data_IF_528536100502
#
_entry.id   IF_528536100502
#
_cell.length_a   1.000
_cell.length_b   1.000
_cell.length_c   1.000
_cell.angle_alpha   90.00
_cell.angle_beta   90.00
_cell.angle_gamma   90.00
#
_symmetry.space_group_name_H-M   'P 1'
#
loop_
_entity.id
_entity.type
_entity.pdbx_description
1 polymer ?
#
# COMPACT_ATOMS: atom_id res chain seq x y z
N UNK A 1 10.98 -10.59 21.50
CA UNK A 1 11.29 -10.02 22.77
C UNK A 1 10.98 -8.86 23.41
N UNK A 2 10.12 -8.77 24.54
CA UNK A 2 9.66 -7.55 25.47
C UNK A 2 10.02 -6.70 25.88
N UNK A 3 9.78 -5.66 25.95
CA UNK A 3 10.47 -4.37 27.00
C UNK A 3 10.32 -4.88 27.82
N UNK A 4 11.38 -4.61 28.38
CA UNK A 4 11.22 -4.77 29.99
C UNK A 4 10.52 -3.69 30.44
N UNK A 5 10.08 -2.22 29.80
CA UNK A 5 9.68 -0.95 30.89
C UNK A 5 8.35 -1.14 31.67
N UNK A 6 8.26 -0.61 32.64
CA UNK A 6 7.08 -0.40 33.29
C UNK A 6 5.91 0.10 32.55
N UNK A 7 4.90 0.10 33.15
CA UNK A 7 3.57 1.14 32.51
C UNK A 7 4.10 2.80 32.16
N UNK A 8 4.74 3.27 33.66
CA UNK A 8 4.75 4.85 33.56
C UNK A 8 5.96 4.75 32.62
N UNK A 9 7.31 3.91 32.60
CA UNK A 9 7.66 4.09 31.73
C UNK A 9 7.66 4.21 30.08
N UNK A 10 6.64 3.36 30.05
CA UNK A 10 6.30 3.28 28.69
C UNK A 10 5.37 4.72 27.70
N UNK A 11 4.29 4.74 29.37
CA UNK A 11 4.06 6.10 29.09
C UNK A 11 4.31 7.34 28.77
N UNK A 12 5.61 7.82 29.52
CA UNK A 12 6.87 8.82 28.99
C UNK A 12 7.29 8.73 27.98
N UNK A 13 8.01 7.36 27.16
CA UNK A 13 8.12 7.01 26.17
C UNK A 13 7.81 7.38 25.04
N UNK A 14 6.26 6.86 25.20
CA UNK A 14 4.91 7.42 24.40
C UNK A 14 5.00 8.63 23.97
N UNK A 15 4.63 9.46 24.92
CA UNK A 15 4.74 10.69 24.76
C UNK A 15 5.80 11.56 24.60
N UNK A 16 7.25 11.18 24.58
CA UNK A 16 8.18 11.39 24.15
C UNK A 16 8.65 11.49 22.47
N UNK A 17 7.78 10.00 21.76
CA UNK A 17 7.76 9.81 20.68
C UNK A 17 6.73 10.79 19.61
N UNK A 18 5.63 10.59 20.53
CA UNK A 18 4.82 11.64 20.02
C UNK A 18 5.18 13.10 19.25
N UNK A 19 5.71 13.36 20.35
CA UNK A 19 6.32 14.96 20.68
C UNK A 19 7.11 14.90 19.45
N UNK A 20 7.95 14.04 19.31
CA UNK A 20 9.06 13.94 17.79
C UNK A 20 8.86 14.27 17.18
N UNK A 21 7.43 13.23 16.59
CA UNK A 21 7.15 13.45 15.49
C UNK A 21 5.97 14.44 14.96
N UNK A 22 5.45 14.90 16.21
CA UNK A 22 4.82 16.72 16.02
C UNK A 22 5.91 17.78 15.80
N UNK A 23 7.20 17.60 16.38
CA UNK A 23 7.92 18.45 15.77
C UNK A 23 8.24 18.94 14.76
N UNK A 24 8.89 16.87 14.08
CA UNK A 24 9.16 16.91 12.93
C UNK A 24 8.11 17.51 11.88
N UNK A 25 6.41 17.28 11.97
CA UNK A 25 5.95 17.39 10.90
C UNK A 25 5.49 18.73 10.88
N UNK A 26 6.04 19.67 11.98
CA UNK A 26 5.63 21.17 11.86
C UNK A 26 7.54 21.96 11.37
N UNK A 27 8.03 21.09 11.37
CA UNK A 27 9.28 21.31 11.05
C UNK A 27 9.20 21.44 9.39
N UNK A 28 8.56 20.42 8.89
CA UNK A 28 8.39 20.20 7.36
C UNK A 28 7.36 21.24 6.82
N UNK A 29 6.32 21.63 7.41
CA UNK A 29 5.24 22.64 7.40
C UNK A 29 5.86 24.07 7.03
N UNK A 30 6.79 24.34 7.74
CA UNK A 30 7.71 25.33 7.74
C UNK A 30 8.49 25.71 6.35
N UNK A 31 8.85 24.55 5.12
CA UNK A 31 9.97 24.20 4.51
C UNK A 31 9.29 25.05 3.27
N UNK A 32 8.75 24.27 3.21
CA UNK A 32 8.00 24.89 1.53
C UNK A 32 6.44 24.37 0.87
N UNK A 33 6.01 24.27 0.08
CA UNK A 33 4.86 23.82 -0.29
C UNK A 33 4.75 22.21 -0.20
N UNK A 34 6.25 21.87 -0.66
CA UNK A 34 6.08 20.19 -1.19
C UNK A 34 5.98 19.19 -0.05
N UNK A 35 6.99 20.18 1.15
CA UNK A 35 7.52 19.42 2.13
C UNK A 35 6.09 19.37 3.34
N UNK A 36 5.49 20.68 3.44
CA UNK A 36 4.15 20.91 3.81
C UNK A 36 2.91 19.91 3.41
N UNK A 37 2.83 19.53 2.21
CA UNK A 37 1.77 18.17 1.08
C UNK A 37 2.18 17.18 2.21
N UNK A 38 3.70 16.99 2.05
CA UNK A 38 4.55 15.63 2.38
C UNK A 38 4.16 15.53 4.16
N UNK A 39 3.74 16.41 5.11
CA UNK A 39 3.55 16.26 6.67
C UNK A 39 2.36 16.04 6.23
N UNK A 40 1.15 16.38 5.96
CA UNK A 40 -0.22 16.50 5.50
C UNK A 40 -0.20 14.96 5.51
N UNK A 41 0.30 13.99 4.34
CA UNK A 41 0.08 12.72 4.12
C UNK A 41 0.87 11.85 5.27
N UNK A 42 1.91 12.77 5.84
CA UNK A 42 2.31 11.66 6.87
C UNK A 42 0.66 11.82 7.87
N UNK A 43 0.71 13.07 8.38
CA UNK A 43 -0.63 12.76 9.36
C UNK A 43 -1.83 11.55 9.08
N UNK A 44 -2.19 12.06 7.97
CA UNK A 44 -3.54 11.25 7.01
C UNK A 44 -3.26 9.53 7.29
N UNK A 45 -1.52 8.97 7.05
CA UNK A 45 -1.13 7.54 6.84
C UNK A 45 -1.35 7.02 8.43
N UNK A 46 -0.74 8.20 9.64
CA UNK A 46 -0.77 8.08 10.92
C UNK A 46 -2.40 7.78 11.31
N UNK A 47 -3.08 8.52 10.68
CA UNK A 47 -4.20 8.02 10.76
C UNK A 47 -4.83 6.80 10.70
N UNK A 48 -4.91 6.57 8.98
CA UNK A 48 -5.48 5.21 8.36
C UNK A 48 -4.79 4.41 9.02
N UNK A 49 -3.06 3.68 9.25
CA UNK A 49 -2.49 2.85 10.45
C UNK A 49 -3.36 2.62 11.74
N UNK A 50 -3.97 3.87 12.68
CA UNK A 50 -4.69 3.65 13.60
C UNK A 50 -6.28 2.48 13.26
N UNK A 51 -6.02 3.26 12.37
CA UNK A 51 -7.63 2.41 11.80
C UNK A 51 -7.32 1.00 11.82
N UNK A 52 -6.75 0.54 10.84
CA UNK A 52 -6.32 -0.24 10.11
C UNK A 52 -5.66 -1.47 11.64
N UNK A 53 -5.48 -0.90 12.43
CA UNK A 53 -4.91 -1.65 14.17
C UNK A 53 -5.97 -2.17 14.71
N UNK A 54 -6.93 -0.89 14.83
CA UNK A 54 -8.16 -1.30 15.53
C UNK A 54 -9.14 -2.38 14.68
N UNK A 55 -9.11 -2.30 13.44
CA UNK A 55 -10.29 -3.10 12.96
C UNK A 55 -9.19 -4.67 12.78
N UNK A 56 -8.02 -5.07 12.61
CA UNK A 56 -7.34 -6.37 12.83
C UNK A 56 -8.07 -6.99 13.36
N UNK A 57 -8.41 -6.83 14.71
CA UNK A 57 -8.80 -7.65 15.93
C UNK A 57 -10.14 -8.00 14.93
N UNK A 58 -10.88 -7.52 14.65
CA UNK A 58 -12.53 -7.93 13.90
C UNK A 58 -12.49 -8.25 12.64
N UNK A 59 -11.13 -8.16 11.83
CA UNK A 59 -11.20 -8.78 10.38
C UNK A 59 -11.41 -10.14 9.92
N UNK A 60 -12.37 -10.57 9.18
CA UNK A 60 -12.10 -11.57 9.04
C UNK A 60 -11.82 -12.34 7.64
N UNK A 61 -10.43 -12.32 7.55
CA UNK A 61 -9.87 -13.14 5.80
C UNK A 61 -10.82 -13.74 5.12
N UNK A 62 -11.55 -14.70 6.08
CA UNK A 62 -12.71 -15.27 5.25
C UNK A 62 -13.74 -14.54 4.05
N UNK A 63 -13.81 -13.44 4.58
CA UNK A 63 -14.54 -12.63 3.92
C UNK A 63 -14.22 -11.81 2.48
N UNK A 64 -12.83 -12.42 2.39
CA UNK A 64 -12.16 -12.10 0.88
C UNK A 64 -12.23 -13.29 0.25
N UNK A 65 -12.61 -13.15 -0.88
CA UNK A 65 -12.74 -13.87 -2.29
C UNK A 65 -10.98 -14.55 -2.05
N UNK A 66 -10.77 -15.82 -2.46
CA UNK A 66 -9.26 -16.49 -2.71
C UNK A 66 -9.03 -15.59 -3.81
N UNK A 67 -7.88 -14.84 -3.62
CA UNK A 67 -7.11 -14.33 -4.93
C UNK A 67 -6.06 -15.30 -5.25
N UNK A 68 -5.79 -15.33 -6.70
CA UNK A 68 -5.61 -16.32 -7.69
C UNK A 68 -4.21 -15.77 -8.02
N UNK A 69 -3.23 -16.47 -8.44
CA UNK A 69 -2.00 -16.18 -9.05
C UNK A 69 -2.00 -15.47 -10.17
N UNK A 70 -1.56 -14.17 -10.03
CA UNK A 70 -1.84 -13.23 -11.04
C UNK A 70 -2.89 -12.45 -11.03
N UNK A 71 -3.65 -12.79 -10.20
CA UNK A 71 -4.98 -11.61 -10.13
C UNK A 71 -4.03 -10.52 -9.74
N UNK A 72 -4.99 -9.09 -9.93
CA UNK A 72 -5.03 -7.61 -10.12
C UNK A 72 -5.66 -7.15 -8.70
N UNK A 73 -4.58 -6.68 -7.47
CA UNK A 73 -5.35 -6.19 -6.16
C UNK A 73 -4.99 -4.75 -6.07
N UNK A 74 -6.00 -3.70 -5.28
CA UNK A 74 -5.83 -2.12 -5.41
C UNK A 74 -5.00 -2.63 -3.54
N UNK A 75 -4.46 -2.06 -3.29
CA UNK A 75 -3.20 -1.75 -2.52
C UNK A 75 -3.37 -1.14 -1.65
N UNK A 76 -2.73 -0.39 -0.33
CA UNK A 76 -2.11 0.55 0.62
C UNK A 76 -0.80 -0.41 0.53
N UNK A 77 0.68 0.34 0.17
CA UNK A 77 1.66 0.15 0.88
C UNK A 77 2.18 1.41 1.97
N UNK A 78 0.83 2.37 2.33
CA UNK A 78 1.13 3.56 3.34
C UNK A 78 2.68 4.39 2.86
N UNK A 79 2.65 4.79 4.06
CA UNK A 79 3.68 6.11 3.62
C UNK A 79 5.17 5.56 3.70
N UNK A 80 5.49 5.70 2.26
CA UNK A 80 6.79 4.96 2.09
C UNK A 80 8.76 6.01 2.80
N UNK A 81 9.19 4.91 3.25
CA UNK A 81 10.54 5.45 3.25
C UNK A 81 11.37 5.11 2.46
N UNK A 82 12.17 6.46 1.73
CA UNK A 82 13.21 6.28 0.80
C UNK A 82 12.58 5.85 -0.14
N UNK A 83 12.90 4.91 -1.06
CA UNK A 83 12.29 4.52 -2.36
C UNK A 83 11.33 3.57 -2.42
N UNK A 84 11.02 2.84 -1.40
CA UNK A 84 9.90 1.59 -1.42
C UNK A 84 8.46 2.54 -2.12
N UNK A 85 8.01 1.56 -2.80
CA UNK A 85 6.21 1.85 -2.90
C UNK A 85 5.56 2.33 -1.90
N UNK A 86 4.73 3.51 -1.40
CA UNK A 86 3.90 3.78 -0.84
C UNK A 86 2.67 4.64 -1.21
N UNK A 87 1.89 4.89 -0.68
CA UNK A 87 0.28 4.84 -0.60
C UNK A 87 -0.28 3.43 -1.74
N UNK A 88 -1.52 4.19 -2.55
CA UNK A 88 -2.45 3.34 -2.78
C UNK A 88 -1.74 3.12 -4.37
N UNK A 89 -1.66 1.67 -4.37
CA UNK A 89 -1.02 1.17 -5.80
C UNK A 89 -2.24 -0.17 -6.17
N UNK A 90 -1.62 -0.60 -7.79
CA UNK A 90 -2.12 -2.11 -8.22
C UNK A 90 -1.03 -2.79 -7.86
N UNK A 91 -1.24 -4.34 -7.32
CA UNK A 91 -0.18 -5.21 -7.41
C UNK A 91 -0.74 -6.21 -7.77
N UNK A 92 0.26 -6.90 -8.35
CA UNK A 92 0.10 -8.27 -9.29
C UNK A 92 0.33 -9.33 -8.25
N UNK A 93 -0.59 -10.25 -7.51
CA UNK A 93 -0.99 -11.43 -6.59
C UNK A 93 -0.02 -12.61 -7.16
N UNK A 94 1.23 -12.90 -6.22
CA UNK A 94 2.42 -14.14 -6.60
C UNK A 94 2.11 -15.14 -5.65
N UNK A 95 1.42 -15.43 -4.77
CA UNK A 95 0.79 -16.81 -3.88
C UNK A 95 0.20 -17.80 -4.92
N UNK A 96 1.04 -18.89 -4.63
CA UNK A 96 0.75 -19.98 -5.82
C UNK A 96 -0.58 -21.21 -5.73
N UNK A 97 -1.28 -20.76 -4.01
CA UNK A 97 -2.21 -21.45 -3.89
C UNK A 97 -2.38 -20.55 -2.85
N UNK A 98 -3.64 -19.46 -2.50
CA UNK A 98 -3.93 -19.26 -1.35
C UNK A 98 -5.02 -20.02 -0.90
N UNK A 99 -4.92 -20.03 0.27
CA UNK A 99 -6.11 -20.41 1.02
C UNK A 99 -6.90 -19.35 1.62
N UNK A 100 -8.42 -19.52 2.00
CA UNK A 100 -8.81 -18.70 2.75
C UNK A 100 -9.07 -18.02 3.95
N UNK A 101 -8.50 -19.01 4.86
CA UNK A 101 -7.58 -18.22 6.22
C UNK A 101 -5.88 -18.06 6.22
N UNK A 102 -5.44 -17.79 5.00
CA UNK A 102 -4.31 -17.70 4.82
C UNK A 102 -4.44 -16.08 4.91
N UNK A 103 -3.84 -15.27 5.69
CA UNK A 103 -3.69 -13.85 6.53
C UNK A 103 -2.71 -13.01 5.57
N UNK A 104 -1.38 -13.68 4.89
CA UNK A 104 -0.22 -13.16 3.94
C UNK A 104 -0.54 -13.21 2.71
N UNK A 105 -0.59 -12.26 1.73
CA UNK A 105 -0.44 -11.88 0.57
C UNK A 105 0.86 -11.61 0.06
N UNK A 106 1.86 -12.33 -0.67
CA UNK A 106 2.74 -11.56 -1.43
C UNK A 106 2.39 -10.74 -2.83
N UNK A 107 2.93 -9.74 -3.38
CA UNK A 107 2.34 -9.19 -4.05
C UNK A 107 3.43 -8.63 -4.98
N UNK A 108 3.56 -8.12 -6.03
CA UNK A 108 4.74 -6.98 -7.07
C UNK A 108 3.79 -6.27 -7.43
N UNK A 109 4.12 -4.75 -6.34
CA UNK A 109 3.65 -3.39 -6.49
C UNK A 109 3.65 -3.20 -8.17
N UNK A 110 2.70 -2.34 -8.62
CA UNK A 110 2.69 -1.48 -10.27
C UNK A 110 2.87 -0.21 -10.32
N UNK A 111 3.19 0.37 -11.46
CA UNK A 111 3.43 1.76 -11.45
C UNK A 111 3.04 2.02 -12.88
N UNK A 112 2.66 3.17 -12.95
CA UNK A 112 1.82 3.71 -14.46
C UNK A 112 3.36 4.45 -15.01
N UNK A 113 2.85 4.12 -16.29
CA UNK A 113 4.36 5.07 -17.10
C UNK A 113 3.79 6.49 -17.11
N UNK A 114 4.62 7.42 -16.97
CA UNK A 114 4.38 9.22 -16.76
C UNK A 114 4.33 9.16 -18.36
N UNK A 115 4.18 10.66 -18.49
CA UNK A 115 4.40 11.19 -19.97
C UNK A 115 5.47 11.77 -19.89
N UNK A 116 6.29 11.98 -18.95
CA UNK A 116 7.48 12.45 -19.66
C UNK A 116 8.87 11.14 -19.11
N UNK A 117 8.20 10.13 -19.06
CA UNK A 117 8.86 8.60 -19.39
C UNK A 117 9.37 8.58 -20.45
N UNK A 118 11.06 8.19 -20.45
CA UNK A 118 11.52 7.57 -21.95
C UNK A 118 11.88 6.20 -21.99
N UNK A 119 10.32 6.19 -22.66
CA UNK A 119 10.16 4.11 -22.68
C UNK A 119 11.65 3.75 -23.77
N UNK A 120 12.39 4.52 -24.61
CA UNK A 120 13.69 4.04 -24.93
C UNK A 120 14.57 3.33 -24.52
N UNK A 121 14.57 4.13 -23.46
CA UNK A 121 15.79 4.18 -21.96
C UNK A 121 15.35 3.93 -20.89
N UNK A 122 14.59 2.46 -20.10
CA UNK A 122 14.17 2.43 -19.23
C UNK A 122 15.51 1.97 -18.56
N UNK A 123 15.62 2.03 -17.06
CA UNK A 123 16.34 1.90 -16.29
C UNK A 123 16.42 0.72 -16.07
N UNK A 124 17.82 -0.08 -15.81
CA UNK A 124 17.90 -1.75 -15.89
C UNK A 124 16.72 -2.63 -14.78
N UNK A 125 16.27 -1.95 -13.94
CA UNK A 125 15.71 -2.43 -12.82
C UNK A 125 13.64 -1.91 -13.02
N UNK A 126 13.75 -1.41 -14.22
CA UNK A 126 12.64 -1.13 -14.94
C UNK A 126 12.04 -2.32 -15.53
N UNK A 127 10.74 -2.71 -15.66
CA UNK A 127 9.99 -3.77 -16.25
C UNK A 127 9.05 -3.34 -17.19
N UNK A 128 8.46 -2.60 -18.52
CA UNK A 128 7.67 -2.58 -18.88
C UNK A 128 6.47 -3.43 -18.96
N UNK A 129 5.78 -3.50 -18.71
CA UNK A 129 4.69 -4.09 -19.40
C UNK A 129 4.22 -4.33 -20.37
N UNK A 130 3.82 -3.37 -20.68
CA UNK A 130 2.59 -2.54 -21.40
C UNK A 130 1.10 -2.30 -21.27
N UNK A 131 0.33 -3.44 -22.47
CA UNK A 131 -1.11 -2.94 -22.03
C UNK A 131 -1.62 -4.35 -21.78
N UNK A 132 -1.01 -5.58 -21.46
CA UNK A 132 -1.39 -6.90 -21.18
C UNK A 132 -2.30 -6.71 -19.86
N UNK A 133 -2.06 -6.07 -19.01
CA UNK A 133 -3.39 -5.42 -17.69
C UNK A 133 -4.50 -5.21 -18.20
N UNK A 134 -4.58 -4.07 -19.13
CA UNK A 134 -5.52 -3.80 -20.15
C UNK A 134 -6.52 -5.02 -20.56
N UNK A 135 -5.53 -5.56 -21.48
CA UNK A 135 -6.63 -6.47 -22.74
C UNK A 135 -6.69 -7.55 -21.60
N UNK A 136 -6.49 -7.83 -20.63
CA UNK A 136 -6.46 -9.09 -19.26
C UNK A 136 -7.77 -8.22 -19.03
N UNK A 137 -8.07 -7.07 -18.54
CA UNK A 137 -9.06 -6.48 -18.11
C UNK A 137 -10.26 -6.83 -18.95
N UNK A 138 -9.91 -6.20 -20.42
CA UNK A 138 -11.01 -6.03 -21.42
C UNK A 138 -11.53 -7.11 -21.74
N UNK A 139 -10.67 -8.71 -21.56
CA UNK A 139 -11.18 -10.20 -22.21
C UNK A 139 -12.54 -10.32 -20.95
N UNK A 140 -11.65 -10.29 -19.96
CA UNK A 140 -12.47 -10.48 -18.42
C UNK A 140 -13.44 -9.41 -18.01
N UNK A 141 -14.11 -8.71 -18.77
CA UNK A 141 -15.24 -7.68 -18.88
C UNK A 141 -15.99 -7.86 -19.93
N UNK A 142 -15.48 -8.49 -21.29
CA UNK A 142 -16.37 -9.61 -22.41
C UNK A 142 -16.48 -10.50 -22.33
N UNK A 143 -15.88 -11.31 -21.54
CA UNK A 143 -17.03 -13.01 -21.01
C UNK A 143 -17.95 -12.14 -20.16
N UNK A 144 -17.92 -11.96 -19.55
CA UNK A 144 -18.81 -11.21 -17.89
C UNK A 144 -20.11 -10.51 -19.28
N UNK A 145 -20.21 -9.62 -20.17
CA UNK A 145 -21.19 -9.45 -20.93
C UNK A 145 -21.57 -10.75 -21.12
N UNK A 146 -20.57 -11.28 -21.80
CA UNK A 146 -21.11 -12.91 -22.83
C UNK A 146 -22.41 -13.51 -22.02
N UNK A 147 -21.74 -13.96 -21.15
CA UNK A 147 -22.19 -14.60 -19.54
C UNK A 147 -23.37 -13.89 -19.34
N UNK A 148 -24.03 -12.54 -19.14
CA UNK A 148 -24.98 -11.85 -18.86
C UNK A 148 -25.91 -11.69 -20.04
N UNK A 149 -25.74 -11.80 -21.33
CA UNK A 149 -26.34 -11.48 -22.15
C UNK A 149 -27.06 -13.33 -22.85
N UNK A 150 -26.77 -13.99 -22.32
CA UNK A 150 -27.08 -15.55 -22.48
C UNK A 150 -27.97 -16.07 -21.40
#
# INVERSE_FOLDING_TARGET
MGSNRTNQEIAIYTATIIQELEDYLHHLQRMNDEESKRSDKIAQWIENWVKYLKLEKVFNSRSIPALKRGSIVYADFGFNVGREYGGLHYAIVLNKTDARSNHLLHVLPLTSVKETTDMSNLKYFQFPIGDEVFQLLKNEATQKIIELTK
#
